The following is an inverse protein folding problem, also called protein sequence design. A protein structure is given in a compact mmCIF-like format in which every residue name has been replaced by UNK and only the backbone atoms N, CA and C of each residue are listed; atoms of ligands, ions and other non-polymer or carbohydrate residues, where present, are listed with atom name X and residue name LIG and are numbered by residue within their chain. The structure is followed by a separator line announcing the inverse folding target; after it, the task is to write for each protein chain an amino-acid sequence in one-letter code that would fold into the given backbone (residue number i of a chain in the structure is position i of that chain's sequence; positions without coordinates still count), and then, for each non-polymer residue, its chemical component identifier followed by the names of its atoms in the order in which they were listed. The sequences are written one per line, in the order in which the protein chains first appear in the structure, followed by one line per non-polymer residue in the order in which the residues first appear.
data_IF_157079654095
#
_entry.id   IF_157079654095
#
_cell.length_a   1.000
_cell.length_b   1.000
_cell.length_c   1.000
_cell.angle_alpha   90.00
_cell.angle_beta   90.00
_cell.angle_gamma   90.00
#
_symmetry.space_group_name_H-M   'P 1'
#
loop_
_entity.id
_entity.type
_entity.pdbx_description
1 polymer ?
#
# COMPACT_ATOMS: atom_id res chain seq x y z
N UNK A 1 -23.83 30.49 -15.01
CA UNK A 1 -23.88 30.95 -16.35
C UNK A 1 -24.01 29.93 -17.28
N UNK A 2 -24.48 29.80 -18.67
CA UNK A 2 -24.42 28.44 -19.09
C UNK A 2 -23.50 27.97 -19.96
N UNK A 3 -23.16 26.67 -20.18
CA UNK A 3 -21.80 26.16 -20.61
C UNK A 3 -21.38 26.91 -22.11
N UNK A 4 -20.32 27.33 -21.95
CA UNK A 4 -19.56 28.19 -22.51
C UNK A 4 -19.08 26.96 -23.75
N UNK A 5 -19.33 25.90 -23.59
CA UNK A 5 -18.82 24.65 -24.51
C UNK A 5 -19.83 24.19 -25.10
N UNK A 6 -19.59 24.03 -26.75
CA UNK A 6 -20.72 23.50 -27.70
C UNK A 6 -20.48 22.11 -27.45
N UNK A 7 -21.14 21.17 -27.72
CA UNK A 7 -21.23 19.47 -27.31
C UNK A 7 -19.94 18.91 -27.97
N UNK A 8 -19.51 19.41 -29.30
CA UNK A 8 -18.59 19.06 -29.70
C UNK A 8 -17.17 18.95 -29.32
N UNK A 9 -16.95 20.47 -28.84
CA UNK A 9 -15.90 21.24 -28.13
C UNK A 9 -15.61 20.86 -26.94
N UNK A 10 -16.91 20.22 -26.32
CA UNK A 10 -16.58 20.00 -25.07
C UNK A 10 -16.40 18.02 -25.12
N UNK A 11 -16.77 17.22 -26.18
CA UNK A 11 -16.48 15.39 -26.32
C UNK A 11 -15.00 15.84 -26.79
N UNK A 12 -14.45 16.85 -28.07
CA UNK A 12 -12.82 16.96 -27.98
C UNK A 12 -12.23 17.16 -26.50
N UNK A 13 -12.63 18.10 -25.43
CA UNK A 13 -11.63 18.58 -24.75
C UNK A 13 -11.67 17.06 -23.37
N UNK A 14 -13.01 17.01 -23.79
CA UNK A 14 -12.92 15.03 -22.52
C UNK A 14 -12.13 14.40 -23.47
N UNK A 15 -11.92 13.41 -24.86
CA UNK A 15 -11.47 12.85 -25.16
C UNK A 15 -9.53 13.24 -25.25
N UNK A 16 -9.42 13.83 -24.73
CA UNK A 16 -8.19 14.54 -24.50
C UNK A 16 -7.18 14.39 -23.54
N UNK A 17 -8.62 14.47 -22.53
CA UNK A 17 -8.02 14.14 -21.13
C UNK A 17 -7.28 12.34 -20.62
N UNK A 18 -6.25 12.58 -20.30
CA UNK A 18 -5.20 11.08 -20.18
C UNK A 18 -5.67 11.00 -18.40
N UNK A 19 -5.59 9.17 -18.72
CA UNK A 19 -5.73 9.23 -17.13
C UNK A 19 -4.63 7.92 -16.78
N UNK A 20 -3.44 8.82 -17.48
CA UNK A 20 -2.22 8.51 -17.34
C UNK A 20 -0.85 9.11 -17.35
N UNK A 21 -0.32 9.43 -16.80
CA UNK A 21 1.26 10.52 -16.84
C UNK A 21 0.58 11.93 -17.18
N UNK A 22 -0.32 12.34 -16.14
CA UNK A 22 -1.20 13.73 -15.62
C UNK A 22 -0.14 13.97 -15.41
N UNK A 23 -0.04 15.72 -15.94
CA UNK A 23 0.65 16.73 -15.16
C UNK A 23 1.05 16.36 -13.79
N UNK A 24 0.18 16.71 -13.06
CA UNK A 24 0.32 16.14 -11.30
C UNK A 24 1.35 14.87 -11.64
N UNK A 25 1.14 14.15 -11.72
CA UNK A 25 1.85 12.39 -11.66
C UNK A 25 3.11 12.50 -12.03
N UNK A 26 3.42 13.92 -13.07
CA UNK A 26 5.03 13.82 -13.83
C UNK A 26 5.64 14.58 -12.76
N UNK A 27 4.80 15.58 -12.29
CA UNK A 27 5.32 16.70 -11.18
C UNK A 27 5.81 16.40 -9.93
N UNK A 28 4.86 15.35 -9.16
CA UNK A 28 5.30 14.78 -8.18
C UNK A 28 6.78 13.21 -8.48
N UNK A 29 6.62 12.64 -9.36
CA UNK A 29 7.74 12.40 -9.87
C UNK A 29 8.78 12.44 -10.15
N UNK A 30 8.88 13.69 -10.45
CA UNK A 30 10.19 14.40 -10.63
C UNK A 30 10.96 14.86 -9.36
N UNK A 31 9.79 15.05 -8.68
CA UNK A 31 9.75 15.54 -7.18
C UNK A 31 10.66 14.76 -6.34
N UNK A 32 10.44 13.44 -6.65
CA UNK A 32 10.69 12.42 -5.62
C UNK A 32 11.84 12.32 -6.37
N UNK A 33 11.91 11.83 -7.20
CA UNK A 33 13.13 11.44 -7.96
C UNK A 33 14.77 12.66 -7.35
N UNK A 34 14.22 13.78 -7.77
CA UNK A 34 15.19 14.86 -7.12
C UNK A 34 15.59 14.93 -6.07
N UNK A 35 14.77 14.44 -4.89
CA UNK A 35 15.15 13.73 -3.40
C UNK A 35 15.69 12.75 -3.40
N UNK A 36 16.12 11.81 -4.14
CA UNK A 36 16.68 10.40 -4.06
C UNK A 36 15.71 9.43 -3.99
N UNK A 37 14.66 9.60 -4.07
CA UNK A 37 13.50 8.53 -4.11
C UNK A 37 13.55 7.42 -5.14
N UNK A 38 13.44 6.42 -5.21
CA UNK A 38 13.46 5.63 -6.64
C UNK A 38 12.21 4.62 -6.48
N UNK A 39 11.22 4.85 -7.15
CA UNK A 39 9.93 4.31 -7.34
C UNK A 39 9.59 3.26 -8.99
N UNK A 40 8.37 2.95 -8.87
CA UNK A 40 8.00 2.59 -9.57
C UNK A 40 6.61 2.73 -10.14
N UNK A 41 6.26 2.55 -11.76
CA UNK A 41 4.96 3.80 -11.98
C UNK A 41 3.70 2.37 -12.04
N UNK A 42 2.51 2.63 -12.21
CA UNK A 42 1.69 1.91 -12.42
C UNK A 42 1.87 0.27 -12.23
N UNK A 43 1.90 0.18 -10.61
CA UNK A 43 1.92 -1.58 -10.62
C UNK A 43 0.68 -2.15 -10.93
N UNK A 44 0.51 -2.72 -11.79
CA UNK A 44 -0.86 -3.55 -12.10
C UNK A 44 -0.86 -4.82 -11.49
N UNK A 45 0.03 -5.30 -10.13
CA UNK A 45 0.44 -5.86 -9.91
C UNK A 45 -0.30 -5.73 -8.56
N UNK A 46 -0.52 -4.34 -8.13
CA UNK A 46 -1.43 -3.55 -6.63
C UNK A 46 -2.89 -3.51 -6.73
N UNK A 47 -3.74 -3.61 -6.13
CA UNK A 47 -5.10 -2.81 -6.24
C UNK A 47 -4.94 -1.29 -7.22
N UNK A 48 -5.99 -1.24 -7.55
CA UNK A 48 -5.65 0.29 -7.88
C UNK A 48 -4.74 0.35 -9.17
N UNK A 49 -3.64 -0.34 -9.12
CA UNK A 49 -2.57 0.13 -10.10
C UNK A 49 -2.20 1.79 -9.60
N UNK A 50 -1.69 1.64 -8.59
CA UNK A 50 -1.37 3.04 -7.88
C UNK A 50 0.00 3.54 -8.77
N UNK A 51 -0.26 4.72 -8.73
CA UNK A 51 0.62 5.87 -9.59
C UNK A 51 2.00 5.70 -9.40
N UNK A 52 2.43 5.83 -8.58
CA UNK A 52 3.82 5.89 -8.17
C UNK A 52 3.80 4.86 -6.65
N UNK A 53 5.10 3.42 -6.42
CA UNK A 53 5.09 2.78 -5.55
C UNK A 53 6.79 2.44 -5.26
N UNK A 54 6.55 2.58 -4.08
CA UNK A 54 8.19 2.83 -3.37
C UNK A 54 8.15 1.18 -2.72
N UNK A 55 8.74 0.46 -3.10
CA UNK A 55 8.57 -0.93 -2.30
C UNK A 55 10.04 -1.01 -1.11
N UNK A 56 10.67 -0.35 -1.59
CA UNK A 56 11.82 0.04 -0.31
C UNK A 56 11.57 0.23 1.10
N UNK A 57 9.81 1.08 0.93
CA UNK A 57 9.58 1.86 2.09
C UNK A 57 7.88 1.16 2.01
N UNK A 58 7.22 0.85 1.56
CA UNK A 58 6.09 0.14 1.61
C UNK A 58 5.25 0.65 1.49
N UNK A 59 5.50 1.99 0.23
CA UNK A 59 4.28 3.35 -0.02
C UNK A 59 3.87 3.03 -1.17
N UNK A 60 2.70 3.49 -1.40
CA UNK A 60 1.73 3.53 -2.63
C UNK A 60 0.77 5.09 -2.60
N UNK A 61 1.50 5.62 -3.71
CA UNK A 61 0.80 6.97 -3.88
C UNK A 61 0.21 7.26 -5.07
N UNK A 62 -1.43 7.60 -4.95
CA UNK A 62 -2.37 7.77 -6.18
C UNK A 62 -2.17 9.88 -5.78
N UNK A 63 -2.39 9.65 -6.90
CA UNK A 63 -2.56 11.33 -7.46
C UNK A 63 -3.39 11.25 -8.19
N UNK A 64 -4.33 12.31 -7.37
CA UNK A 64 -5.71 12.25 -8.09
C UNK A 64 -6.14 13.84 -8.36
N UNK A 65 -6.77 14.02 -9.17
CA UNK A 65 -7.15 15.11 -9.66
C UNK A 65 -8.40 15.22 -8.99
N UNK A 66 -8.76 16.77 -8.37
CA UNK A 66 -9.51 17.25 -7.72
C UNK A 66 -11.21 16.74 -7.99
N UNK A 67 -11.78 16.90 -9.67
CA UNK A 67 -13.11 17.01 -9.75
C UNK A 67 -13.20 15.62 -10.24
N UNK A 68 -12.36 14.70 -10.51
CA UNK A 68 -12.34 13.31 -10.73
C UNK A 68 -13.12 12.54 -9.96
N UNK A 69 -12.32 13.00 -8.49
CA UNK A 69 -12.62 12.24 -7.48
C UNK A 69 -13.14 12.62 -6.23
N UNK A 70 -13.95 13.60 -6.66
CA UNK A 70 -14.79 14.40 -5.83
C UNK A 70 -14.29 15.18 -4.30
N UNK A 71 -12.67 15.95 -4.76
CA UNK A 71 -12.01 16.58 -3.23
C UNK A 71 -12.28 17.29 -2.81
N UNK A 72 -13.38 16.74 -1.41
CA UNK A 72 -13.92 17.83 -0.47
C UNK A 72 -13.19 18.89 -0.06
N UNK A 73 -14.39 20.03 0.17
CA UNK A 73 -13.78 21.35 0.36
C UNK A 73 -12.99 22.27 -0.47
N UNK A 74 -12.82 21.74 -2.09
CA UNK A 74 -12.15 22.14 -2.90
C UNK A 74 -12.62 22.95 -3.57
N UNK A 75 -11.78 24.24 -4.26
CA UNK A 75 -12.50 25.24 -5.22
C UNK A 75 -12.46 24.40 -6.51
N UNK A 76 -11.55 23.65 -6.29
CA UNK A 76 -11.21 23.17 -8.03
C UNK A 76 -11.91 21.63 -8.24
N UNK A 77 -12.85 21.09 -7.28
CA UNK A 77 -13.76 20.02 -7.67
C UNK A 77 -15.45 20.67 -7.98
N UNK A 78 -15.51 21.73 -8.67
CA UNK A 78 -16.30 22.38 -9.23
C UNK A 78 -17.50 21.59 -9.42
N UNK A 79 -18.83 21.21 -9.12
CA UNK A 79 -19.65 20.53 -9.73
C UNK A 79 -20.32 20.78 -11.35
N UNK A 80 -20.56 19.97 -12.14
CA UNK A 80 -21.06 21.06 -13.22
C UNK A 80 -22.84 20.90 -13.19
N UNK A 81 -23.01 22.13 -13.75
CA UNK A 81 -24.28 22.49 -14.12
C UNK A 81 -24.97 21.96 -14.94
N UNK A 82 -24.84 21.05 -16.13
CA UNK A 82 -25.32 20.11 -16.58
C UNK A 82 -24.88 18.67 -16.60
N UNK A 83 -26.11 17.85 -16.98
CA UNK A 83 -26.33 16.71 -16.31
C UNK A 83 -25.58 15.73 -14.80
N UNK A 84 -26.03 16.94 -14.22
CA UNK A 84 -25.41 16.74 -12.75
C UNK A 84 -25.74 15.33 -12.11
N UNK A 85 -26.91 14.63 -12.10
CA UNK A 85 -27.11 13.21 -11.97
C UNK A 85 -25.81 12.25 -12.19
N UNK A 86 -25.54 12.35 -13.75
CA UNK A 86 -24.88 11.86 -14.14
C UNK A 86 -23.09 11.89 -13.53
N UNK A 87 -22.75 13.00 -13.35
CA UNK A 87 -21.36 13.56 -12.61
C UNK A 87 -21.74 13.22 -11.31
N UNK A 88 -22.85 13.04 -10.74
CA UNK A 88 -22.62 12.82 -8.81
C UNK A 88 -22.69 11.41 -8.92
N UNK A 89 -23.13 10.30 -9.75
CA UNK A 89 -22.82 9.25 -9.79
C UNK A 89 -21.44 9.01 -10.16
N UNK A 90 -21.18 9.57 -11.48
CA UNK A 90 -19.69 9.01 -11.65
C UNK A 90 -18.58 8.98 -10.69
N UNK A 91 -18.76 10.35 -9.86
CA UNK A 91 -17.99 10.94 -9.17
C UNK A 91 -17.98 10.25 -7.70
N UNK A 92 -19.32 9.74 -7.68
CA UNK A 92 -19.54 8.76 -6.19
C UNK A 92 -18.65 7.29 -6.24
N UNK A 93 -19.04 6.70 -7.38
CA UNK A 93 -18.37 5.54 -8.00
C UNK A 93 -16.96 5.52 -8.09
N UNK A 94 -16.39 6.84 -8.23
CA UNK A 94 -14.89 6.95 -8.07
C UNK A 94 -14.69 6.90 -6.64
N UNK A 95 -14.95 7.81 -6.06
CA UNK A 95 -14.76 7.72 -4.65
C UNK A 95 -14.93 6.56 -3.82
N UNK A 96 -15.83 5.35 -4.14
CA UNK A 96 -16.01 4.42 -3.30
C UNK A 96 -14.77 3.29 -4.02
N UNK A 97 -14.77 3.44 -5.28
CA UNK A 97 -13.65 2.31 -5.64
C UNK A 97 -12.56 3.19 -5.25
N UNK A 98 -11.82 4.21 -5.16
CA UNK A 98 -10.69 4.74 -4.26
C UNK A 98 -11.12 4.27 -2.64
N UNK A 99 -11.60 4.78 -2.00
CA UNK A 99 -11.92 3.83 -0.54
C UNK A 99 -11.69 2.28 -0.70
N UNK A 100 -12.31 1.77 -1.25
CA UNK A 100 -11.90 0.19 -1.00
C UNK A 100 -10.76 -0.60 -1.61
N UNK A 101 -10.10 0.64 -2.76
CA UNK A 101 -8.69 0.05 -3.49
C UNK A 101 -7.43 0.57 -2.14
N UNK A 102 -7.74 1.53 -1.84
CA UNK A 102 -7.00 1.85 -0.43
C UNK A 102 -6.97 1.29 0.72
N UNK A 103 -8.35 0.60 1.39
CA UNK A 103 -8.45 -0.12 2.43
C UNK A 103 -7.63 -2.26 1.92
N UNK A 104 -7.56 -2.20 0.34
CA UNK A 104 -7.40 -3.43 0.03
C UNK A 104 -5.88 -3.07 -0.21
N UNK A 105 -4.81 -2.17 -0.01
CA UNK A 105 -3.43 -1.50 -0.36
C UNK A 105 -3.01 -1.76 1.14
N UNK A 106 -3.75 -0.97 1.99
CA UNK A 106 -3.65 -1.01 3.42
C UNK A 106 -3.14 -2.59 4.28
N UNK A 107 -4.32 -3.71 4.28
CA UNK A 107 -4.40 -4.69 4.22
C UNK A 107 -3.49 -5.51 3.90
N UNK A 108 -2.79 -4.98 2.57
CA UNK A 108 -1.66 -5.69 1.98
C UNK A 108 -0.37 -5.14 2.36
N UNK A 109 -0.45 -3.77 3.96
CA UNK A 109 0.72 -3.92 4.48
C UNK A 109 1.00 -2.00 3.49
N UNK A 110 0.69 -1.97 2.89
CA UNK A 110 1.66 -0.16 2.30
C UNK A 110 0.52 0.54 2.71
N UNK A 111 1.80 1.50 2.95
CA UNK A 111 0.98 2.79 3.62
C UNK A 111 0.44 3.31 2.33
N UNK A 112 -0.39 4.09 2.18
CA UNK A 112 -1.40 4.89 1.19
C UNK A 112 -1.12 6.55 1.07
N UNK A 113 -0.76 6.57 0.34
CA UNK A 113 -0.63 8.34 0.38
C UNK A 113 -1.58 8.87 -0.97
N UNK A 114 -2.51 9.56 -0.22
CA UNK A 114 -2.80 10.27 -1.77
C UNK A 114 -2.88 11.70 -1.96
N UNK A 115 -2.44 12.13 -2.94
CA UNK A 115 -1.92 13.68 -3.33
C UNK A 115 -2.62 14.22 -3.95
N UNK A 116 -3.39 15.14 -3.95
CA UNK A 116 -4.19 15.96 -4.77
C UNK A 116 -3.46 17.47 -5.66
N UNK A 117 -4.22 17.42 -6.61
CA UNK A 117 -4.18 18.06 -7.72
C UNK A 117 -3.90 19.57 -7.25
N UNK A 118 -4.75 20.05 -6.50
CA UNK A 118 -4.40 21.43 -6.06
C UNK A 118 -3.50 21.88 -4.95
N UNK A 119 -3.14 20.75 -4.67
CA UNK A 119 -1.64 21.23 -3.68
C UNK A 119 -0.57 21.20 -4.22
N UNK A 120 -0.14 21.00 -5.71
CA UNK A 120 0.30 20.90 -6.37
C UNK A 120 0.60 22.68 -7.49
N UNK A 121 -0.60 23.33 -7.00
CA UNK A 121 -0.51 24.29 -7.63
C UNK A 121 -0.06 25.36 -7.55
N UNK A 122 0.84 26.00 -7.88
CA UNK A 122 1.97 26.84 -7.40
C UNK A 122 3.45 26.41 -7.08
N UNK A 123 4.57 27.09 -7.42
CA UNK A 123 6.00 26.58 -7.32
C UNK A 123 5.70 26.48 -6.21
N UNK A 124 5.67 27.17 -5.17
CA UNK A 124 6.01 27.24 -3.40
C UNK A 124 5.41 26.25 -3.08
N UNK A 125 3.74 25.72 -2.82
CA UNK A 125 2.83 24.89 -2.54
C UNK A 125 3.20 23.60 -2.81
N UNK A 126 3.51 23.32 -4.21
CA UNK A 126 3.72 22.11 -4.48
C UNK A 126 5.57 21.81 -3.84
N UNK A 127 6.36 22.66 -4.26
CA UNK A 127 7.88 22.67 -3.44
C UNK A 127 7.41 21.50 -2.03
N UNK A 128 6.80 22.65 -1.19
CA UNK A 128 6.43 22.80 0.03
C UNK A 128 5.56 20.74 0.70
N UNK A 129 4.60 20.43 -0.45
CA UNK A 129 4.06 19.86 -0.73
C UNK A 129 4.82 18.44 -0.83
N UNK A 130 5.94 18.58 -1.73
CA UNK A 130 7.21 17.47 -2.00
C UNK A 130 7.95 16.82 -0.86
N UNK A 131 8.27 18.38 -0.25
CA UNK A 131 8.67 17.69 1.13
C UNK A 131 8.00 17.31 1.85
N UNK A 132 7.17 17.60 2.48
CA UNK A 132 6.32 17.27 3.36
C UNK A 132 6.16 15.54 2.88
N UNK A 133 6.10 15.43 1.36
CA UNK A 133 5.76 13.92 0.77
C UNK A 133 7.22 13.02 1.19
N UNK A 134 7.96 13.89 0.83
CA UNK A 134 8.97 13.35 1.17
C UNK A 134 9.79 12.72 2.27
N UNK A 135 9.12 13.16 4.41
CA UNK A 135 9.25 13.35 5.12
C UNK A 135 8.62 11.87 5.57
N UNK A 136 6.99 12.20 4.99
CA UNK A 136 6.20 11.04 5.25
C UNK A 136 6.43 9.65 4.76
N UNK A 137 7.00 9.81 3.78
CA UNK A 137 8.00 8.38 2.72
C UNK A 137 8.89 7.70 3.72
N UNK A 138 9.65 8.69 4.29
CA UNK A 138 10.52 8.26 4.74
C UNK A 138 10.17 7.80 6.56
N UNK A 139 9.41 8.24 6.61
CA UNK A 139 8.46 8.10 8.43
C UNK A 139 7.94 6.63 8.49
N UNK A 140 6.99 6.48 6.89
CA UNK A 140 6.58 4.92 6.78
C UNK A 140 7.88 4.08 6.73
N UNK A 141 9.04 4.38 6.06
CA UNK A 141 9.87 3.41 5.51
C UNK A 141 10.47 2.89 7.33
N UNK A 142 10.93 3.89 8.55
CA UNK A 142 11.46 3.66 9.29
C UNK A 142 10.61 2.53 10.21
N UNK A 143 9.04 2.90 10.16
CA UNK A 143 8.28 2.14 10.69
C UNK A 143 8.08 0.97 9.98
N UNK A 144 8.19 0.62 9.33
CA UNK A 144 8.49 -0.38 8.61
C UNK A 144 9.51 -1.62 8.70
N UNK A 145 10.45 -1.00 9.19
CA UNK A 145 11.96 -1.38 9.60
C UNK A 145 11.97 -2.04 11.02
N UNK A 146 11.05 -0.89 11.94
CA UNK A 146 11.00 -1.36 13.37
C UNK A 146 9.94 -2.76 13.20
N UNK A 147 8.48 -2.52 12.73
CA UNK A 147 7.98 -3.79 12.46
C UNK A 147 8.95 -5.27 11.85
N UNK A 148 9.44 -4.66 11.25
CA UNK A 148 10.42 -5.97 10.60
C UNK A 148 11.44 -6.32 11.49
N UNK A 149 11.65 -5.63 12.10
CA UNK A 149 13.00 -5.95 13.29
C UNK A 149 12.25 -6.83 14.77
N UNK A 150 11.09 -5.98 15.17
CA UNK A 150 10.21 -6.80 16.16
C UNK A 150 9.79 -8.53 15.58
N UNK A 151 9.39 -8.55 14.36
CA UNK A 151 9.07 -9.57 13.86
C UNK A 151 10.43 -10.89 13.84
N UNK A 152 11.57 -10.58 13.57
CA UNK A 152 12.95 -11.23 13.28
C UNK A 152 12.77 -11.67 15.08
N UNK A 153 12.82 -10.78 16.05
CA UNK A 153 13.04 -10.81 17.36
C UNK A 153 11.96 -12.03 17.78
N UNK A 154 10.77 -11.70 17.79
CA UNK A 154 9.56 -12.59 18.06
C UNK A 154 9.58 -14.15 17.71
N UNK A 155 10.01 -14.01 16.16
CA UNK A 155 10.76 -15.62 15.60
C UNK A 155 11.51 -16.28 16.31
N UNK A 156 12.54 -15.31 16.54
CA UNK A 156 13.68 -15.99 17.42
C UNK A 156 13.81 -16.69 18.45
N UNK A 157 13.02 -15.55 19.37
CA UNK A 157 12.64 -16.14 20.72
C UNK A 157 11.89 -17.56 20.80
N UNK A 158 10.94 -17.81 19.58
CA UNK A 158 9.78 -18.79 19.48
C UNK A 158 10.55 -19.82 19.10
N UNK A 159 11.42 -19.00 18.18
CA UNK A 159 12.59 -20.84 17.98
C UNK A 159 13.15 -21.55 18.96
N UNK A 160 13.97 -20.19 20.01
CA UNK A 160 14.64 -20.80 21.23
C UNK A 160 13.77 -21.54 22.33
N UNK A 161 12.56 -20.82 22.33
CA UNK A 161 11.34 -21.62 22.98
C UNK A 161 11.43 -23.06 22.77
N UNK A 162 11.01 -23.60 21.26
CA UNK A 162 10.87 -24.48 21.20
C UNK A 162 12.23 -25.54 20.96
N UNK A 163 13.39 -24.85 21.00
CA UNK A 163 14.47 -25.71 21.43
C UNK A 163 14.63 -26.21 22.44
N UNK A 164 14.40 -25.39 23.35
CA UNK A 164 14.54 -25.90 25.02
C UNK A 164 13.31 -26.70 25.85
N UNK A 165 12.09 -26.50 24.78
CA UNK A 165 11.29 -27.66 24.79
C UNK A 165 11.35 -28.90 24.16
N UNK A 166 12.25 -29.31 23.12
CA UNK A 166 12.34 -30.44 22.57
C UNK A 166 13.62 -31.21 23.40
N UNK A 167 14.46 -30.21 24.44
CA UNK A 167 15.16 -30.49 25.32
C UNK A 167 15.16 -31.51 26.10
N UNK A 168 13.71 -30.87 26.65
CA UNK A 168 13.53 -31.07 28.11
C UNK A 168 12.41 -32.34 28.06
N UNK A 169 12.08 -32.30 26.53
CA UNK A 169 10.91 -33.62 26.64
C UNK A 169 12.32 -35.26 26.20
N UNK A 170 13.44 -34.31 25.53
CA UNK A 170 14.25 -35.73 25.16
C UNK A 170 14.76 -36.43 26.56
N UNK A 171 15.09 -35.25 28.04
CA UNK A 171 15.48 -35.60 29.13
C UNK A 171 14.70 -36.63 29.61
N UNK A 172 13.02 -36.23 29.35
CA UNK A 172 12.21 -36.62 29.90
C UNK A 172 11.98 -38.05 29.84
N UNK A 173 12.11 -38.61 28.11
CA UNK A 173 11.90 -39.54 27.78
C UNK A 173 13.53 -40.65 27.99
N UNK A 174 14.76 -40.20 28.22
CA UNK A 174 16.03 -40.81 28.92
C UNK A 174 15.00 -41.32 30.27
N UNK A 175 14.66 -40.55 31.36
CA UNK A 175 14.88 -40.99 32.55
C UNK A 175 13.36 -41.79 32.53
N UNK A 176 12.25 -41.36 31.48
CA UNK A 176 11.45 -43.01 31.51
C UNK A 176 11.63 -44.39 31.02
N UNK A 177 12.80 -44.33 29.97
CA UNK A 177 13.52 -45.46 29.23
C UNK A 177 14.20 -46.05 29.89
N UNK A 178 14.98 -45.23 31.46
CA UNK A 178 15.86 -45.65 32.53
C UNK A 178 15.03 -46.14 33.82
N UNK A 179 14.14 -45.53 34.28
CA UNK A 179 13.18 -46.35 35.13
C UNK A 179 12.21 -47.47 34.62
N UNK A 180 11.50 -47.25 33.62
CA UNK A 180 11.07 -48.61 32.71
C UNK A 180 11.63 -49.08 31.52
N UNK A 181 12.59 -50.02 31.57
CA UNK A 181 13.40 -50.24 29.84
C UNK A 181 12.30 -50.94 29.57
N UNK A 182 12.09 -51.12 28.16
CA UNK A 182 11.64 -51.52 27.22
C UNK A 182 11.77 -52.88 26.88
N UNK A 183 11.33 -54.23 27.36
CA UNK A 183 12.44 -55.29 27.20
C UNK A 183 12.40 -55.83 25.58
N UNK A 184 13.94 -56.07 26.05
CA UNK A 184 14.03 -56.38 24.19
C UNK A 184 13.09 -57.48 22.90
N UNK A 185 12.57 -57.88 23.38
CA UNK A 185 11.44 -59.01 22.64
C UNK A 185 10.37 -57.63 22.28
N UNK A 186 10.10 -56.60 22.47
CA UNK A 186 9.15 -55.45 22.02
C UNK A 186 9.56 -55.19 21.39
N UNK A 187 11.18 -54.37 21.17
CA UNK A 187 11.82 -53.54 20.82
C UNK A 187 12.10 -54.37 19.47
N UNK A 188 12.36 -55.59 19.08
CA UNK A 188 12.80 -56.19 17.91
C UNK A 188 10.97 -56.42 17.07
N UNK A 189 10.17 -56.66 17.57
CA UNK A 189 8.68 -56.38 17.36
C UNK A 189 7.98 -55.27 16.41
N UNK A 190 8.80 -54.14 16.93
CA UNK A 190 8.45 -52.84 16.91
C UNK A 190 9.01 -52.52 15.60
N UNK A 191 10.28 -52.69 15.22
CA UNK A 191 11.11 -52.42 13.97
C UNK A 191 11.02 -53.14 12.99
N UNK A 192 9.90 -54.33 12.66
CA UNK A 192 9.34 -55.33 12.40
C UNK A 192 8.15 -54.66 11.29
N UNK A 193 7.81 -53.92 11.61
CA UNK A 193 6.83 -53.27 11.30
C UNK A 193 6.34 -51.63 10.85
N UNK A 194 8.28 -51.16 10.40
CA UNK A 194 8.37 -49.91 10.39
C UNK A 194 9.28 -50.11 8.16
#
# INVERSE_FOLDING_TARGET
MPDRLALVQRHHCMSRIRGKNTKPEILVRKGLHARGFRFRLHNKKLPGSPDIVLPKYSVAIMVNGCFWHGHKRCRYATKPKTNVEFWETKIARNRHRDEVTNAHLEALGWHVITVWECELRGKSEAASKLDALAEEIRHAGELKRIKEGQKLQTEETARKYREDLLRKQAKLEEEINSLYPIPKKIKKDAESFA
#
